data_IF_040388223357
#
_entry.id   IF_040388223357
#
_cell.length_a   1.000
_cell.length_b   1.000
_cell.length_c   1.000
_cell.angle_alpha   90.00
_cell.angle_beta   90.00
_cell.angle_gamma   90.00
#
_symmetry.space_group_name_H-M   'P 1'
#
loop_
_entity.id
_entity.type
_entity.pdbx_description
1 polymer ?
#
# COMPACT_ATOMS: atom_id res chain seq x y z
N UNK A 1 -36.84 -9.95 -1.27
CA UNK A 1 -36.48 -10.43 -2.64
C UNK A 1 -35.34 -9.75 -2.36
N UNK A 2 -34.59 -9.28 -1.36
CA UNK A 2 -32.84 -9.14 -1.11
C UNK A 2 -32.50 -10.09 -1.05
N UNK A 3 -32.46 -11.21 -0.04
CA UNK A 3 -32.07 -12.18 0.97
C UNK A 3 -31.48 -12.72 -0.16
N UNK A 4 -32.70 -13.50 -1.07
CA UNK A 4 -32.22 -14.63 -2.35
C UNK A 4 -31.42 -13.55 -3.31
N UNK A 5 -30.86 -12.68 -3.88
CA UNK A 5 -29.78 -11.74 -4.60
C UNK A 5 -28.51 -12.52 -3.80
N UNK A 6 -28.55 -11.75 -2.11
CA UNK A 6 -27.27 -11.78 -1.60
C UNK A 6 -26.91 -13.05 -1.48
N UNK A 7 -27.85 -14.10 -1.70
CA UNK A 7 -27.74 -15.92 -0.93
C UNK A 7 -26.74 -16.10 -2.70
N UNK A 8 -27.62 -15.77 -3.75
CA UNK A 8 -27.12 -15.97 -4.88
C UNK A 8 -25.57 -15.56 -4.99
N UNK A 9 -25.27 -14.27 -4.73
CA UNK A 9 -23.77 -13.96 -4.76
C UNK A 9 -22.98 -14.31 -4.09
N UNK A 10 -23.29 -14.92 -2.98
CA UNK A 10 -22.75 -15.94 -1.76
C UNK A 10 -22.39 -17.33 -2.81
N UNK A 11 -23.06 -17.93 -3.25
CA UNK A 11 -23.00 -19.57 -3.84
C UNK A 11 -22.53 -19.17 -5.33
N UNK A 12 -22.30 -18.26 -5.48
CA UNK A 12 -21.32 -18.15 -6.72
C UNK A 12 -19.71 -17.76 -6.66
N UNK A 13 -19.12 -17.67 -5.31
CA UNK A 13 -18.53 -17.64 -4.96
C UNK A 13 -17.64 -18.65 -4.68
N UNK A 14 -17.35 -19.75 -5.82
CA UNK A 14 -16.55 -21.20 -5.27
C UNK A 14 -15.64 -20.95 -4.89
N UNK A 15 -15.63 -21.54 -3.38
CA UNK A 15 -14.71 -21.68 -2.81
C UNK A 15 -13.58 -22.66 -3.31
N UNK A 16 -12.34 -22.01 -3.70
CA UNK A 16 -11.36 -22.56 -3.82
C UNK A 16 -10.28 -22.72 -3.35
N UNK A 17 -9.93 -23.60 -2.55
CA UNK A 17 -8.85 -23.66 -1.34
C UNK A 17 -7.60 -23.58 -1.63
N UNK A 18 -7.84 -24.01 -2.88
CA UNK A 18 -5.90 -24.64 -3.09
C UNK A 18 -6.16 -22.69 -4.18
N UNK A 19 -6.73 -21.92 -4.54
CA UNK A 19 -6.37 -21.03 -5.14
C UNK A 19 -5.28 -19.45 -4.10
N UNK A 20 -3.79 -20.08 -4.33
CA UNK A 20 -3.53 -19.11 -3.86
C UNK A 20 -3.17 -17.76 -4.05
N UNK A 21 -3.54 -16.96 -2.87
CA UNK A 21 -3.85 -15.12 -2.81
C UNK A 21 -1.96 -14.96 -2.92
N UNK A 22 -1.66 -14.96 -4.10
CA UNK A 22 -0.09 -14.35 -4.53
C UNK A 22 -0.05 -12.61 -3.63
N UNK A 23 0.67 -12.52 -2.69
CA UNK A 23 0.42 -11.82 -1.63
C UNK A 23 2.00 -10.73 -2.01
N UNK A 24 2.21 -9.70 -2.13
CA UNK A 24 3.10 -8.77 -2.31
C UNK A 24 3.84 -8.71 -0.67
N UNK A 25 5.18 -9.16 -0.97
CA UNK A 25 5.24 -9.51 0.32
C UNK A 25 5.97 -7.87 0.99
N UNK A 26 6.31 -7.92 2.57
CA UNK A 26 6.61 -6.68 2.83
C UNK A 26 7.89 -6.02 2.67
N UNK A 27 8.17 -7.33 2.50
CA UNK A 27 10.31 -6.99 2.07
C UNK A 27 10.27 -6.69 0.24
N UNK A 28 9.65 -7.11 -0.30
CA UNK A 28 9.65 -6.56 -1.43
C UNK A 28 9.63 -5.08 -1.73
N UNK A 29 8.31 -5.36 -1.17
CA UNK A 29 7.81 -3.50 -1.05
C UNK A 29 9.03 -2.27 -0.18
N UNK A 30 9.15 -2.94 0.87
CA UNK A 30 10.66 -2.30 1.35
C UNK A 30 11.32 -1.64 0.44
N UNK A 31 12.23 -2.72 -0.34
CA UNK A 31 13.00 -2.87 -1.30
C UNK A 31 12.49 -1.65 -2.54
N UNK A 32 11.14 -1.86 -2.94
CA UNK A 32 10.88 -1.01 -3.83
C UNK A 32 10.78 0.20 -3.30
N UNK A 33 10.33 0.76 -2.35
CA UNK A 33 10.10 2.17 -1.77
C UNK A 33 11.36 2.82 -1.48
N UNK A 34 12.80 1.43 -1.20
CA UNK A 34 13.94 2.44 -1.15
C UNK A 34 14.85 2.91 -2.54
N UNK A 35 14.07 2.36 -3.47
CA UNK A 35 14.95 2.48 -4.56
C UNK A 35 14.02 3.50 -4.96
N UNK A 36 13.06 3.63 -4.86
CA UNK A 36 11.99 5.03 -5.21
C UNK A 36 12.12 6.36 -4.83
N UNK A 37 12.95 5.73 -3.55
CA UNK A 37 12.83 7.22 -2.43
C UNK A 37 13.66 8.23 -3.04
N UNK A 38 14.87 8.26 -4.01
CA UNK A 38 15.82 9.41 -4.55
C UNK A 38 14.61 10.16 -5.49
N UNK A 39 13.43 9.51 -6.06
CA UNK A 39 12.65 10.15 -6.80
C UNK A 39 10.86 10.94 -6.02
N UNK A 40 11.27 10.87 -4.83
CA UNK A 40 10.03 10.96 -3.99
C UNK A 40 10.49 12.75 -3.40
N UNK A 41 11.08 13.57 -4.48
CA UNK A 41 11.14 15.03 -3.73
C UNK A 41 9.99 15.96 -3.91
N UNK A 42 8.66 15.25 -4.14
CA UNK A 42 7.37 15.73 -4.32
C UNK A 42 6.61 14.66 -3.35
N UNK A 43 5.20 15.40 -2.90
CA UNK A 43 3.95 14.88 -1.63
C UNK A 43 3.88 14.06 -3.48
N UNK A 44 3.97 12.27 -3.54
CA UNK A 44 3.33 11.42 -3.90
C UNK A 44 2.39 10.89 -3.69
N UNK A 45 0.98 10.31 -4.56
CA UNK A 45 -0.09 9.45 -3.88
C UNK A 45 0.92 8.08 -3.36
N UNK A 46 0.05 7.37 -2.88
CA UNK A 46 0.44 5.83 -2.46
C UNK A 46 0.47 5.15 -3.44
N UNK A 47 -0.68 5.59 -3.99
CA UNK A 47 -0.92 4.42 -4.89
C UNK A 47 -0.76 4.42 -6.63
N UNK A 48 0.30 5.73 -7.12
CA UNK A 48 1.11 6.14 -7.88
C UNK A 48 2.66 5.61 -7.44
N UNK A 49 2.87 5.84 -5.92
CA UNK A 49 4.58 4.88 -5.24
C UNK A 49 4.02 3.57 -5.82
N UNK A 50 3.31 2.74 -5.27
CA UNK A 50 3.14 1.38 -5.32
C UNK A 50 3.19 0.61 -6.60
N UNK A 51 3.78 -0.25 -6.89
CA UNK A 51 3.60 -1.42 -8.34
C UNK A 51 2.29 -1.28 -8.57
N UNK A 52 2.44 -1.17 -10.20
CA UNK A 52 1.46 -1.43 -10.88
C UNK A 52 0.97 -3.23 -10.86
N UNK A 53 -0.59 -3.52 -10.80
CA UNK A 53 -0.44 -4.75 -10.98
C UNK A 53 -0.24 -5.41 -12.28
N UNK A 54 0.21 -6.35 -12.79
CA UNK A 54 0.03 -6.78 -14.39
C UNK A 54 -1.23 -7.54 -14.37
N UNK A 55 -1.76 -7.75 -15.55
CA UNK A 55 -2.43 -8.89 -15.99
C UNK A 55 -2.02 -9.93 -15.60
N UNK A 56 -2.94 -11.17 -14.93
CA UNK A 56 -2.38 -11.99 -14.51
C UNK A 56 -2.21 -13.15 -13.12
N UNK A 57 -1.27 -14.02 -13.11
CA UNK A 57 -1.33 -14.63 -11.48
C UNK A 57 -0.07 -13.64 -11.47
N UNK A 58 -0.53 -13.06 -9.87
CA UNK A 58 0.13 -12.24 -8.84
C UNK A 58 -0.32 -11.57 -8.31
N UNK A 59 0.33 -11.00 -7.12
CA UNK A 59 -0.73 -9.77 -6.03
C UNK A 59 -1.82 -9.24 -7.01
N UNK A 60 -2.63 -8.99 -5.88
CA UNK A 60 -3.85 -7.90 -6.40
C UNK A 60 -3.50 -6.49 -6.46
N UNK A 61 -4.02 -5.87 -6.97
CA UNK A 61 -3.52 -3.92 -6.78
C UNK A 61 -3.73 -3.41 -5.45
N UNK A 62 -4.79 -4.20 -4.64
CA UNK A 62 -5.05 -3.96 -3.12
C UNK A 62 -3.82 -4.24 -2.67
N UNK A 63 -3.42 -5.37 -2.94
CA UNK A 63 -1.99 -6.34 -1.55
C UNK A 63 -1.03 -5.35 -2.21
N UNK A 64 -0.71 -4.74 -3.25
CA UNK A 64 0.47 -3.88 -3.29
C UNK A 64 0.63 -2.67 -3.10
N UNK A 65 -0.49 -2.22 -2.67
CA UNK A 65 -1.45 -0.73 -1.85
C UNK A 65 -0.79 -0.85 -0.60
N UNK A 66 -0.77 -2.04 -0.30
CA UNK A 66 -1.34 -2.69 1.27
C UNK A 66 -0.12 -2.55 1.79
N UNK A 67 0.80 -3.55 1.08
CA UNK A 67 2.23 -3.77 1.43
C UNK A 67 3.11 -2.48 1.35
N UNK A 68 2.71 -1.94 0.47
CA UNK A 68 3.55 -0.24 -0.08
C UNK A 68 2.80 0.68 1.52
N UNK A 69 1.41 0.72 1.88
CA UNK A 69 1.33 1.78 2.85
C UNK A 69 2.31 1.13 4.34
N UNK A 70 2.02 -0.13 4.22
CA UNK A 70 3.11 -0.97 5.45
C UNK A 70 4.81 -0.35 5.71
N UNK A 71 5.18 -0.69 4.26
CA UNK A 71 6.79 -0.76 4.49
C UNK A 71 6.98 1.02 4.66
N UNK A 72 6.19 1.78 4.05
CA UNK A 72 6.34 3.32 4.14
C UNK A 72 5.85 3.90 5.84
N UNK A 73 4.88 3.00 6.45
CA UNK A 73 5.11 3.16 7.54
C UNK A 73 6.79 2.78 9.02
N UNK A 74 7.02 1.85 8.41
CA UNK A 74 7.98 1.55 8.51
C UNK A 74 9.44 2.35 8.59
N UNK A 75 9.40 2.96 6.78
CA UNK A 75 9.98 3.84 6.13
C UNK A 75 10.17 5.16 7.37
N UNK A 76 8.92 5.66 7.10
CA UNK A 76 8.50 6.90 8.21
C UNK A 76 8.88 6.81 9.63
N UNK A 77 9.36 5.87 10.26
CA UNK A 77 9.44 5.60 11.73
C UNK A 77 11.23 5.36 11.57
N UNK A 78 11.58 5.02 11.14
CA UNK A 78 13.35 5.24 10.68
C UNK A 78 13.25 6.55 10.07
N UNK A 79 12.78 7.14 10.33
CA UNK A 79 13.15 8.77 9.45
C UNK A 79 13.78 8.65 7.98
N UNK A 80 13.02 8.12 7.55
CA UNK A 80 13.52 8.18 5.46
C UNK A 80 12.32 8.89 4.64
N UNK A 81 10.99 8.85 5.23
CA UNK A 81 10.23 9.17 4.63
C UNK A 81 8.70 9.83 5.40
N UNK A 82 8.53 10.98 4.81
CA UNK A 82 7.44 11.84 5.03
C UNK A 82 6.06 10.64 4.89
N UNK A 83 4.85 10.95 5.54
CA UNK A 83 3.46 10.66 4.62
C UNK A 83 2.71 11.62 5.39
N UNK A 84 1.34 11.71 5.05
CA UNK A 84 0.15 12.55 5.17
C UNK A 84 -1.40 12.46 4.67
N UNK A 85 -1.82 12.74 5.41
CA UNK A 85 -3.07 12.48 4.92
C UNK A 85 -4.17 13.03 5.40
N UNK A 86 -5.12 13.95 4.15
CA UNK A 86 -5.78 15.21 4.88
C UNK A 86 -6.99 15.16 5.62
N UNK A 87 -7.57 13.92 5.28
CA UNK A 87 -8.83 13.38 6.37
C UNK A 87 -9.09 11.88 6.23
N UNK A 88 -10.16 11.36 6.88
CA UNK A 88 -10.51 9.93 6.75
C UNK A 88 -10.69 9.19 5.33
N UNK A 89 -9.75 8.33 5.18
CA UNK A 89 -10.22 7.85 3.90
C UNK A 89 -9.35 8.49 2.78
N UNK A 90 -8.82 10.06 2.60
CA UNK A 90 -8.59 10.35 1.53
C UNK A 90 -7.30 10.02 1.31
N UNK A 91 -6.73 10.24 0.00
CA UNK A 91 -5.43 9.70 -0.26
C UNK A 91 -4.32 9.66 0.60
N UNK A 92 -3.26 8.98 0.51
CA UNK A 92 -2.42 9.20 1.65
C UNK A 92 -1.14 9.51 0.52
N UNK A 93 -0.42 10.38 1.07
CA UNK A 93 1.09 10.95 0.21
C UNK A 93 1.78 10.89 1.11
N UNK A 94 2.94 10.43 0.07
CA UNK A 94 4.40 10.09 0.54
C UNK A 94 5.22 11.07 0.07
N UNK A 95 6.25 11.51 0.57
CA UNK A 95 7.49 12.39 0.11
C UNK A 95 8.87 11.75 0.66
N UNK A 96 9.93 11.79 0.31
CA UNK A 96 11.33 11.66 0.61
C UNK A 96 11.43 13.08 1.86
N UNK A 97 12.32 11.72 2.87
CA UNK A 97 12.67 12.83 4.04
C UNK A 97 14.02 13.65 3.92
N UNK A 98 13.97 14.73 4.09
CA UNK A 98 15.62 15.28 3.96
C UNK A 98 16.40 15.64 5.09
N UNK A 99 17.93 15.79 5.29
CA UNK A 99 18.49 15.19 6.64
C UNK A 99 18.29 16.46 7.42
N UNK A 100 16.94 17.33 7.40
CA UNK A 100 16.88 18.59 8.29
C UNK A 100 15.30 18.42 9.15
N UNK A 101 14.77 17.57 8.82
CA UNK A 101 13.65 17.30 9.39
C UNK A 101 13.22 16.07 10.22
N UNK A 102 14.23 16.31 11.46
CA UNK A 102 13.76 14.70 12.09
C UNK A 102 12.34 14.99 12.63
N UNK A 103 11.91 13.67 13.46
CA UNK A 103 10.37 13.77 14.30
C UNK A 103 10.51 14.89 15.11
N UNK A 104 10.48 16.05 15.38
CA UNK A 104 10.24 16.54 16.44
C UNK A 104 8.99 15.90 17.12
N UNK A 105 9.01 14.83 17.75
CA UNK A 105 8.33 14.31 18.66
C UNK A 105 8.09 15.08 19.75
N UNK A 106 7.34 16.20 19.81
CA UNK A 106 7.02 17.35 20.94
C UNK A 106 6.22 16.63 22.02
N UNK A 107 7.07 16.43 23.34
CA UNK A 107 6.65 15.65 24.07
C UNK A 107 5.14 16.01 24.64
#
# INVERSE_FOLDING_TARGET
>A
AAYVVQRRREEARRYNPTQRVEAFSLEAARDWLRDRLPALETWTPLDQVAPAATDGDGPSRASYVASTLSASLELVKEGALNARQAAAFEAVYLKRRNEGQALELTP
#
